data_IF_741448425420
#
_entry.id   IF_741448425420
#
_cell.length_a   1.000
_cell.length_b   1.000
_cell.length_c   1.000
_cell.angle_alpha   90.00
_cell.angle_beta   90.00
_cell.angle_gamma   90.00
#
_symmetry.space_group_name_H-M   'P 1'
#
loop_
_entity.id
_entity.type
_entity.pdbx_description
1 polymer ?
#
# COMPACT_ATOMS: atom_id res chain seq x y z
N UNK A 1 -2.00 -9.43 -37.23
CA UNK A 1 -1.23 -9.75 -36.21
C UNK A 1 -1.54 -9.48 -34.88
N UNK A 2 -1.68 -10.65 -34.00
CA UNK A 2 -2.09 -10.36 -32.82
C UNK A 2 -1.48 -10.61 -31.82
N UNK A 3 -0.87 -10.20 -30.73
CA UNK A 3 0.26 -10.24 -30.13
C UNK A 3 -0.65 -11.25 -28.65
N UNK A 4 0.18 -12.71 -28.85
CA UNK A 4 -0.72 -13.93 -27.79
C UNK A 4 -0.25 -12.90 -26.50
N UNK A 5 -0.49 -12.28 -25.49
CA UNK A 5 0.18 -12.32 -24.18
C UNK A 5 -0.36 -13.64 -23.26
N UNK A 6 0.54 -13.94 -22.69
CA UNK A 6 0.26 -14.88 -21.82
C UNK A 6 0.18 -14.48 -20.25
N UNK A 7 -1.15 -14.65 -19.75
CA UNK A 7 -1.48 -13.97 -18.54
C UNK A 7 -0.96 -15.15 -17.53
N UNK A 8 -0.38 -15.95 -17.14
CA UNK A 8 -0.25 -16.84 -16.21
C UNK A 8 1.16 -16.21 -15.98
N UNK A 9 2.17 -15.72 -17.18
CA UNK A 9 3.51 -15.76 -17.33
C UNK A 9 3.66 -14.44 -16.41
N UNK A 10 2.61 -13.93 -16.97
CA UNK A 10 2.46 -11.81 -16.62
C UNK A 10 2.20 -11.81 -14.84
N UNK A 11 1.21 -12.96 -14.41
CA UNK A 11 0.71 -13.13 -13.41
C UNK A 11 1.94 -13.36 -11.83
N UNK A 12 2.05 -14.56 -12.79
CA UNK A 12 3.90 -14.65 -11.66
C UNK A 12 4.43 -13.84 -11.88
N UNK A 13 5.24 -12.97 -13.00
CA UNK A 13 6.18 -12.10 -12.75
C UNK A 13 5.48 -10.85 -11.57
N UNK A 14 4.24 -10.53 -12.15
CA UNK A 14 3.64 -9.56 -10.67
C UNK A 14 3.99 -9.90 -9.34
N UNK A 15 3.73 -11.42 -9.19
CA UNK A 15 3.88 -11.75 -7.73
C UNK A 15 5.43 -12.06 -7.29
N UNK A 16 6.12 -12.34 -8.31
CA UNK A 16 7.28 -12.16 -7.96
C UNK A 16 7.88 -11.04 -7.53
N UNK A 17 7.62 -9.82 -8.57
CA UNK A 17 8.13 -8.47 -8.08
C UNK A 17 7.55 -7.97 -6.84
N UNK A 18 6.28 -8.45 -6.34
CA UNK A 18 5.38 -7.87 -5.18
C UNK A 18 6.23 -8.98 -3.68
N UNK A 19 6.88 -10.08 -4.38
CA UNK A 19 7.73 -10.29 -2.91
C UNK A 19 8.89 -10.10 -2.96
N UNK A 20 9.70 -9.44 -4.19
CA UNK A 20 11.11 -8.83 -3.89
C UNK A 20 10.91 -7.56 -3.09
N UNK A 21 10.08 -6.83 -3.91
CA UNK A 21 9.85 -5.45 -2.82
C UNK A 21 9.61 -5.19 -1.02
N UNK A 22 8.30 -6.25 -0.89
CA UNK A 22 8.73 -6.94 0.19
C UNK A 22 9.76 -7.38 1.09
N UNK A 23 10.60 -8.16 0.53
CA UNK A 23 11.90 -8.36 0.52
C UNK A 23 12.93 -7.47 1.11
N UNK A 24 12.78 -6.55 0.07
CA UNK A 24 13.76 -5.29 0.36
C UNK A 24 12.92 -4.21 1.38
N UNK A 25 11.73 -4.18 1.83
CA UNK A 25 11.67 -3.13 2.73
C UNK A 25 11.78 -4.12 4.37
N UNK A 26 11.44 -5.39 4.01
CA UNK A 26 12.01 -6.24 5.15
C UNK A 26 13.74 -6.20 5.63
N UNK A 27 14.06 -6.26 4.87
CA UNK A 27 15.84 -5.87 4.51
C UNK A 27 15.75 -4.60 5.43
N UNK A 28 15.26 -3.24 5.03
CA UNK A 28 15.91 -2.13 5.54
C UNK A 28 15.25 -1.83 7.05
N UNK A 29 14.01 -2.45 7.41
CA UNK A 29 13.58 -2.83 8.41
C UNK A 29 14.20 -3.62 9.85
N UNK A 30 15.23 -4.68 8.86
CA UNK A 30 15.54 -5.48 10.11
C UNK A 30 17.11 -4.70 10.13
N UNK A 31 17.20 -4.82 11.69
CA UNK A 31 18.54 -3.70 12.00
C UNK A 31 17.98 -2.90 13.01
N UNK A 32 16.82 -2.42 12.55
CA UNK A 32 16.37 -0.97 13.38
C UNK A 32 16.27 -1.54 15.19
N UNK A 33 16.40 -0.47 15.99
CA UNK A 33 16.46 -0.22 17.48
C UNK A 33 15.06 -0.33 17.77
N UNK A 34 14.79 -0.50 19.05
CA UNK A 34 13.30 -0.70 19.51
C UNK A 34 12.72 1.18 19.86
N UNK A 35 13.83 1.56 19.73
CA UNK A 35 13.28 3.07 19.78
C UNK A 35 12.87 3.62 18.21
N UNK A 36 13.61 3.44 17.20
CA UNK A 36 13.09 3.92 15.80
C UNK A 36 12.10 3.33 15.45
N UNK A 37 11.56 1.87 16.13
CA UNK A 37 10.38 1.27 15.64
C UNK A 37 9.49 2.24 16.43
N UNK A 38 9.69 2.58 17.50
CA UNK A 38 8.14 3.38 18.35
C UNK A 38 8.37 4.68 17.56
N UNK A 39 9.36 5.25 17.42
CA UNK A 39 9.02 6.56 16.67
C UNK A 39 8.22 6.37 15.49
N UNK A 40 8.38 5.46 14.64
CA UNK A 40 7.76 4.96 13.15
C UNK A 40 6.59 5.09 13.56
N UNK A 41 6.27 3.89 14.83
CA UNK A 41 4.56 3.81 15.08
C UNK A 41 4.07 4.84 15.47
N UNK A 42 4.35 5.48 16.18
CA UNK A 42 4.42 6.73 16.87
C UNK A 42 4.04 8.05 15.73
N UNK A 43 4.47 7.93 14.87
CA UNK A 43 4.59 8.84 13.53
C UNK A 43 3.67 8.52 12.58
N UNK A 44 3.22 7.30 12.45
CA UNK A 44 1.84 6.46 11.67
C UNK A 44 0.68 6.61 12.38
N UNK A 45 0.59 6.81 13.71
CA UNK A 45 -0.46 6.57 14.10
C UNK A 45 -1.06 7.96 14.73
N UNK A 46 0.10 9.53 14.81
CA UNK A 46 -0.59 10.54 14.41
C UNK A 46 -1.02 10.86 13.10
N UNK A 47 -0.37 10.46 11.84
CA UNK A 47 -1.13 10.70 10.75
C UNK A 47 -2.39 9.99 10.72
N UNK A 48 -2.58 8.34 11.13
CA UNK A 48 -4.23 8.09 10.67
C UNK A 48 -4.78 8.52 10.86
N UNK A 49 -4.44 9.27 12.84
CA UNK A 49 -5.46 10.02 13.35
C UNK A 49 -5.80 11.67 12.98
N UNK A 50 -4.75 11.82 12.50
CA UNK A 50 -4.72 13.09 11.66
C UNK A 50 -5.89 13.16 10.51
N UNK A 51 -5.57 11.92 9.60
CA UNK A 51 -6.82 11.78 8.45
C UNK A 51 -8.11 11.25 9.36
N UNK A 52 -8.76 10.55 10.03
CA UNK A 52 -9.77 10.19 10.70
C UNK A 52 -10.21 11.46 11.22
N UNK A 53 -9.80 12.28 12.02
CA UNK A 53 -10.04 13.55 12.37
C UNK A 53 -10.37 14.48 10.95
N UNK A 54 -10.30 14.72 10.19
CA UNK A 54 -10.12 15.30 9.03
C UNK A 54 -10.98 14.93 7.71
N UNK A 55 -11.53 13.21 7.81
CA UNK A 55 -12.00 12.69 7.18
C UNK A 55 -13.22 13.59 6.84
N UNK A 56 -13.34 14.39 5.23
CA UNK A 56 -15.06 14.78 5.22
C UNK A 56 -15.77 13.66 4.73
N UNK A 57 -16.67 13.81 5.15
CA UNK A 57 -17.69 13.03 4.55
C UNK A 57 -17.70 12.99 2.92
N UNK A 58 -17.44 12.03 2.03
CA UNK A 58 -17.93 12.00 0.35
C UNK A 58 -18.87 12.96 0.06
N UNK A 59 -20.04 13.98 0.13
CA UNK A 59 -20.80 14.43 -1.02
C UNK A 59 -21.10 13.65 -1.21
N UNK A 60 -22.45 12.95 -0.92
CA UNK A 60 -23.23 12.01 -1.66
C UNK A 60 -23.47 12.82 -2.98
N UNK A 61 -23.10 12.23 -4.48
CA UNK A 61 -23.00 12.24 -5.60
C UNK A 61 -24.64 11.96 -6.00
N UNK A 62 -25.72 13.01 -5.97
CA UNK A 62 -26.58 12.81 -6.72
C UNK A 62 -27.39 11.92 -7.38
N UNK A 63 -28.38 11.01 -6.75
CA UNK A 63 -28.45 9.97 -7.62
C UNK A 63 -28.83 10.22 -9.48
N UNK A 64 -27.57 9.12 -10.11
CA UNK A 64 -27.83 8.91 -11.57
C UNK A 64 -28.78 8.19 -11.80
N UNK A 65 -30.17 8.92 -11.72
CA UNK A 65 -31.56 8.10 -12.20
C UNK A 65 -31.62 8.04 -14.09
N UNK A 66 -31.08 6.75 -14.51
CA UNK A 66 -31.46 6.20 -15.88
C UNK A 66 -31.38 4.83 -16.34
#
# INVERSE_FOLDING_TARGET
MSDIVNLRQFKKQKARQSKEQQAEQNRILHGRTKAEKEFAREETRKAEKFLTLNRLEPSKKPDDGA
#
